data_IF_102113342859
#
_entry.id   IF_102113342859
#
_cell.length_a   1.000
_cell.length_b   1.000
_cell.length_c   1.000
_cell.angle_alpha   90.00
_cell.angle_beta   90.00
_cell.angle_gamma   90.00
#
_symmetry.space_group_name_H-M   'P 1'
#
loop_
_entity.id
_entity.type
_entity.pdbx_description
1 polymer ?
#
# COMPACT_ATOMS: atom_id res chain seq x y z
N UNK A 1 -4.34 11.01 -2.98
CA UNK A 1 -3.75 11.04 -4.40
C UNK A 1 -4.41 11.80 -4.93
N UNK A 2 -3.93 12.93 -5.87
CA UNK A 2 -5.06 13.53 -6.99
C UNK A 2 -5.48 13.37 -8.11
N UNK A 3 -4.44 12.30 -8.76
CA UNK A 3 -4.98 11.28 -9.59
C UNK A 3 -4.49 9.46 -9.25
N UNK A 4 -5.25 9.41 -10.19
CA UNK A 4 -4.51 7.72 -11.03
C UNK A 4 -5.09 7.68 -11.90
N UNK A 5 -4.29 6.86 -12.73
CA UNK A 5 -4.57 6.52 -14.28
C UNK A 5 -3.90 5.01 -14.44
N UNK A 6 -4.61 4.23 -14.92
CA UNK A 6 -3.99 3.11 -15.43
C UNK A 6 -3.81 3.08 -16.98
N UNK A 7 -2.62 3.02 -17.05
CA UNK A 7 -2.19 2.99 -18.53
C UNK A 7 -2.26 1.53 -19.51
N UNK A 8 -1.91 1.16 -18.78
CA UNK A 8 -2.06 -0.29 -18.54
C UNK A 8 -2.79 -1.71 -18.06
N UNK A 9 -2.70 -3.04 -18.47
CA UNK A 9 -3.00 -3.78 -17.13
C UNK A 9 -1.99 -3.75 -16.12
N UNK A 10 -0.71 -3.21 -16.33
CA UNK A 10 0.10 -3.88 -15.26
C UNK A 10 0.78 -2.50 -14.76
N UNK A 11 0.41 -1.11 -15.64
CA UNK A 11 0.77 -0.12 -15.21
C UNK A 11 -0.24 1.04 -14.66
N UNK A 12 0.37 2.23 -14.04
CA UNK A 12 -0.39 2.81 -13.49
C UNK A 12 0.73 4.28 -13.38
N UNK A 13 0.04 5.39 -13.77
CA UNK A 13 0.54 6.96 -13.34
C UNK A 13 -0.48 7.05 -12.08
N UNK A 14 0.18 8.05 -10.85
CA UNK A 14 -0.10 8.53 -9.99
C UNK A 14 0.20 9.75 -9.91
N UNK A 15 -0.51 10.87 -9.45
CA UNK A 15 -0.20 12.03 -9.08
C UNK A 15 -0.48 12.28 -7.45
N UNK A 16 0.68 12.30 -6.30
CA UNK A 16 0.08 12.26 -5.17
C UNK A 16 0.85 13.17 -4.56
N UNK A 17 0.22 13.91 -3.48
CA UNK A 17 0.65 15.11 -2.77
C UNK A 17 1.10 14.53 -1.37
N UNK A 18 2.42 14.70 -0.91
CA UNK A 18 2.97 14.11 0.15
C UNK A 18 3.43 15.05 1.33
N UNK A 19 3.15 15.35 3.01
CA UNK A 19 3.97 15.76 3.70
C UNK A 19 4.98 15.35 4.95
N UNK A 20 6.29 15.44 4.65
CA UNK A 20 7.29 14.43 5.49
C UNK A 20 7.60 15.74 6.16
N UNK A 21 7.64 15.88 7.59
CA UNK A 21 8.03 17.13 7.89
C UNK A 21 8.03 18.42 7.75
N UNK A 22 9.14 18.79 7.18
CA UNK A 22 8.80 20.22 6.62
C UNK A 22 8.58 20.16 5.24
N UNK A 23 8.49 18.79 4.72
CA UNK A 23 8.76 18.80 3.15
C UNK A 23 7.44 18.75 3.17
N UNK A 24 6.97 19.73 2.04
CA UNK A 24 4.86 19.06 1.31
C UNK A 24 5.46 18.95 -0.56
N UNK A 25 5.23 17.99 -1.32
CA UNK A 25 5.40 18.01 -2.40
C UNK A 25 4.22 17.26 -3.20
N UNK A 26 4.30 17.73 -4.26
CA UNK A 26 3.54 16.35 -5.16
C UNK A 26 4.77 15.98 -6.42
N UNK A 27 3.79 15.11 -6.29
CA UNK A 27 4.83 13.25 -6.57
C UNK A 27 4.26 13.26 -8.09
N UNK A 28 4.85 12.73 -9.11
CA UNK A 28 4.37 12.65 -10.03
C UNK A 28 5.07 11.38 -10.68
N UNK A 29 4.54 9.70 -10.57
CA UNK A 29 4.82 8.64 -10.48
C UNK A 29 4.74 7.77 -11.04
N UNK A 30 4.90 6.02 -11.80
CA UNK A 30 4.65 4.96 -12.11
C UNK A 30 4.58 4.51 -10.99
N UNK A 31 3.73 3.23 -11.78
CA UNK A 31 3.48 1.98 -10.82
C UNK A 31 3.04 0.77 -11.64
N UNK A 32 4.63 0.11 -11.84
CA UNK A 32 4.45 -1.55 -12.56
C UNK A 32 3.81 -2.55 -11.47
N UNK A 33 3.59 -3.49 -11.71
CA UNK A 33 2.70 -4.80 -11.59
C UNK A 33 3.73 -5.68 -12.55
N UNK A 34 4.23 -6.76 -11.73
CA UNK A 34 4.69 -7.85 -11.59
C UNK A 34 4.68 -9.03 -10.72
N UNK A 35 5.26 -10.16 -11.20
CA UNK A 35 5.31 -11.50 -11.12
C UNK A 35 4.08 -11.78 -10.51
N UNK A 36 2.59 -10.95 -11.35
CA UNK A 36 1.61 -11.84 -10.90
C UNK A 36 0.90 -13.01 -10.76
N UNK A 37 0.51 -13.53 -9.78
CA UNK A 37 0.21 -14.95 -9.66
C UNK A 37 -1.04 -15.16 -8.54
N UNK A 38 -1.72 -15.23 -9.31
CA UNK A 38 -3.00 -15.17 -8.14
C UNK A 38 -3.35 -16.56 -7.61
N UNK A 39 -4.13 -16.93 -6.78
CA UNK A 39 -4.29 -15.52 -5.65
C UNK A 39 -3.18 -15.47 -5.10
N UNK A 40 -2.03 -15.78 -5.25
CA UNK A 40 -0.59 -15.95 -4.22
C UNK A 40 -0.19 -14.21 -3.76
N UNK A 41 -0.03 -13.82 -4.96
CA UNK A 41 0.87 -12.51 -4.64
C UNK A 41 1.69 -11.78 -5.93
N UNK A 42 1.90 -10.62 -5.52
CA UNK A 42 2.36 -10.12 -6.81
C UNK A 42 3.88 -8.92 -6.61
N UNK A 43 4.26 -8.89 -7.27
CA UNK A 43 5.54 -7.67 -7.34
C UNK A 43 4.96 -6.34 -7.73
N UNK A 44 5.26 -5.31 -7.18
CA UNK A 44 4.95 -3.82 -7.22
C UNK A 44 6.09 -3.18 -7.76
N UNK A 45 6.43 -2.06 -8.14
CA UNK A 45 7.80 -1.45 -8.51
C UNK A 45 7.20 -0.09 -8.80
N UNK A 46 7.50 0.73 -8.20
CA UNK A 46 6.83 2.08 -8.11
C UNK A 46 8.42 3.36 -7.91
N UNK A 47 8.27 4.38 -8.76
CA UNK A 47 9.19 5.52 -9.12
C UNK A 47 8.51 6.83 -8.86
N UNK A 48 8.58 7.64 -8.67
CA UNK A 48 8.21 9.19 -8.33
C UNK A 48 9.30 10.23 -8.27
N UNK A 49 8.90 11.54 -8.96
CA UNK A 49 9.60 12.47 -9.38
C UNK A 49 8.85 13.95 -8.35
N UNK A 50 9.29 14.47 -7.56
CA UNK A 50 8.98 15.44 -7.11
C UNK A 50 9.63 17.08 -7.28
N UNK A 51 9.71 16.94 -8.20
CA UNK A 51 11.24 18.45 -8.48
C UNK A 51 11.92 18.32 -7.46
N UNK A 52 11.53 19.82 -7.07
CA UNK A 52 12.73 20.12 -6.01
C UNK A 52 12.99 19.43 -4.81
N UNK A 53 11.42 18.66 -4.52
CA UNK A 53 11.98 17.82 -3.33
C UNK A 53 12.44 16.56 -3.49
N UNK A 54 12.94 16.17 -4.82
CA UNK A 54 13.33 15.01 -4.85
C UNK A 54 12.61 13.94 -5.67
N UNK A 55 13.35 12.40 -5.31
CA UNK A 55 12.61 11.09 -6.17
C UNK A 55 12.92 10.21 -4.84
N UNK A 56 11.57 9.30 -5.01
CA UNK A 56 11.47 7.84 -4.22
C UNK A 56 11.40 7.48 -5.21
N UNK A 57 11.97 5.82 -5.26
CA UNK A 57 11.78 4.53 -6.41
C UNK A 57 11.81 3.42 -5.04
N UNK A 58 11.32 2.43 -5.28
CA UNK A 58 11.42 1.04 -4.67
C UNK A 58 10.65 -0.10 -5.26
N UNK A 59 10.69 -1.54 -4.46
CA UNK A 59 9.49 -2.37 -4.90
C UNK A 59 8.97 -3.01 -3.48
N UNK A 60 7.98 -3.16 -3.87
CA UNK A 60 7.00 -4.34 -2.82
C UNK A 60 6.72 -5.57 -3.03
N UNK A 61 7.15 -6.96 -2.18
CA UNK A 61 6.29 -8.35 -2.57
C UNK A 61 5.39 -8.26 -1.62
N UNK A 62 4.58 -8.54 -2.16
CA UNK A 62 3.15 -9.01 -1.52
C UNK A 62 2.83 -10.11 -1.74
N UNK A 63 2.35 -11.38 -0.39
CA UNK A 63 2.48 -12.55 -0.44
C UNK A 63 0.79 -12.53 0.10
N UNK A 64 0.33 -13.47 -0.15
CA UNK A 64 -1.24 -13.77 0.52
C UNK A 64 -0.81 -15.24 0.31
N UNK A 65 -1.70 -15.96 1.81
CA UNK A 65 -1.35 -16.98 1.82
C UNK A 65 -2.98 -17.57 2.81
N UNK A 66 -3.69 -18.17 2.17
CA UNK A 66 -5.17 -18.79 2.75
C UNK A 66 -4.73 -19.96 4.71
N UNK A 67 -5.04 -19.31 5.08
CA UNK A 67 -5.38 -20.03 6.24
C UNK A 67 -6.44 -21.16 6.91
N UNK A 68 -7.43 -20.06 6.18
CA UNK A 68 -8.66 -21.04 6.77
C UNK A 68 -9.64 -20.87 5.27
N UNK A 69 -11.00 -21.15 5.30
CA UNK A 69 -12.28 -20.39 3.77
C UNK A 69 -12.22 -19.43 3.83
N UNK A 70 -12.01 -18.26 5.43
CA UNK A 70 -12.75 -17.24 5.31
C UNK A 70 -11.21 -16.49 5.77
N UNK A 71 -10.40 -16.83 6.13
CA UNK A 71 -9.22 -16.22 6.71
C UNK A 71 -8.08 -16.29 5.78
N UNK A 72 -7.48 -14.82 5.34
CA UNK A 72 -6.10 -14.79 4.38
C UNK A 72 -5.35 -13.81 4.96
N UNK A 73 -4.21 -14.60 5.10
CA UNK A 73 -2.90 -13.69 5.87
C UNK A 73 -2.36 -13.03 4.50
N UNK A 74 -1.82 -11.70 4.93
CA UNK A 74 -1.20 -11.00 3.96
C UNK A 74 0.21 -10.90 4.29
N UNK A 75 1.50 -10.62 3.90
CA UNK A 75 2.61 -10.48 4.12
C UNK A 75 3.04 -9.50 3.10
N UNK A 76 3.79 -8.68 3.30
CA UNK A 76 4.77 -7.59 2.55
C UNK A 76 6.24 -7.08 2.75
N UNK A 77 6.37 -7.13 1.86
CA UNK A 77 8.27 -6.71 2.54
C UNK A 77 8.49 -5.70 1.19
N UNK A 78 8.92 -4.37 1.71
CA UNK A 78 9.37 -3.23 0.86
C UNK A 78 10.71 -3.20 1.23
N UNK A 79 11.19 -2.32 0.04
CA UNK A 79 12.26 -1.81 -0.36
C UNK A 79 12.37 -0.55 -0.93
N UNK A 80 13.02 0.32 -0.33
CA UNK A 80 12.82 1.94 -0.88
C UNK A 80 13.61 2.82 -0.84
N UNK A 81 14.08 3.67 -1.50
CA UNK A 81 15.17 4.62 -1.68
C UNK A 81 14.38 6.21 -1.80
N UNK A 82 14.82 7.02 -1.04
CA UNK A 82 14.88 8.37 -1.94
C UNK A 82 15.56 9.17 -1.75
N UNK A 83 15.81 10.19 -2.79
CA UNK A 83 16.86 11.53 -2.84
C UNK A 83 16.19 13.00 -2.95
N UNK A 84 17.05 13.91 -2.68
CA UNK A 84 16.74 15.84 -2.79
C UNK A 84 16.32 15.86 -1.24
N UNK A 85 15.40 16.88 -1.52
CA UNK A 85 15.23 17.68 -0.01
C UNK A 85 14.56 16.15 0.84
N UNK A 86 13.85 15.13 0.08
CA UNK A 86 13.26 14.65 1.00
C UNK A 86 14.50 13.65 1.64
N UNK A 87 15.26 13.09 1.58
CA UNK A 87 16.09 12.24 2.13
C UNK A 87 16.72 13.32 2.70
N UNK A 88 16.89 14.12 3.30
CA UNK A 88 17.64 15.44 4.65
C UNK A 88 16.43 15.77 5.37
N UNK A 89 14.70 15.27 5.52
CA UNK A 89 14.43 15.14 6.57
C UNK A 89 14.88 14.21 7.83
N UNK A 90 15.57 13.38 6.92
CA UNK A 90 16.20 12.19 7.86
C UNK A 90 15.14 10.72 7.84
N UNK A 91 15.70 9.38 7.93
CA UNK A 91 15.45 8.08 8.04
C UNK A 91 14.22 8.04 8.95
N UNK A 92 14.72 8.42 10.36
CA UNK A 92 13.13 8.43 10.85
C UNK A 92 12.26 8.81 10.71
N UNK A 93 11.96 10.01 10.27
CA UNK A 93 10.60 10.60 9.97
C UNK A 93 10.45 10.33 8.59
N UNK A 94 11.23 9.85 7.55
CA UNK A 94 10.44 8.85 6.84
C UNK A 94 10.03 7.60 6.79
N UNK A 95 10.61 7.20 7.92
CA UNK A 95 10.18 5.01 7.99
C UNK A 95 9.19 6.01 9.34
N UNK A 96 8.88 6.66 10.30
CA UNK A 96 7.30 6.91 10.57
C UNK A 96 6.67 7.08 9.60
N UNK A 97 6.90 8.28 8.89
CA UNK A 97 5.79 8.58 8.12
C UNK A 97 4.86 7.32 6.76
N UNK A 98 5.83 6.92 6.48
CA UNK A 98 5.87 5.35 5.37
C UNK A 98 4.67 4.88 6.53
N UNK A 99 4.94 4.50 7.85
CA UNK A 99 4.18 3.18 8.88
C UNK A 99 3.02 3.74 9.36
N UNK A 100 2.96 5.04 9.11
CA UNK A 100 1.77 5.93 9.07
C UNK A 100 0.65 5.84 7.71
N UNK A 101 1.18 5.73 6.78
CA UNK A 101 0.58 5.50 5.55
C UNK A 101 0.38 4.15 5.33
N UNK A 102 1.21 3.43 6.07
CA UNK A 102 1.27 1.91 5.88
C UNK A 102 -0.37 1.34 6.52
N UNK A 103 -0.25 1.73 7.98
CA UNK A 103 -1.59 1.58 8.83
C UNK A 103 -2.85 1.97 8.40
N UNK A 104 -2.59 3.19 8.33
CA UNK A 104 -3.87 4.23 7.32
C UNK A 104 -4.39 2.80 6.58
N UNK A 105 -3.40 2.86 5.52
CA UNK A 105 -4.11 1.68 3.83
C UNK A 105 -4.84 0.37 4.69
N UNK A 106 -3.85 -0.08 5.78
CA UNK A 106 -4.55 -1.78 6.08
C UNK A 106 -5.75 -1.40 7.13
N UNK A 107 -5.91 -0.16 7.67
CA UNK A 107 -7.52 -0.13 8.40
C UNK A 107 -8.55 -0.01 7.54
N UNK A 108 -8.20 1.20 6.25
CA UNK A 108 -9.31 1.56 5.04
C UNK A 108 -9.38 -0.08 4.68
N UNK A 109 -8.59 -0.48 4.20
CA UNK A 109 -8.96 -2.13 3.14
C UNK A 109 -9.05 -2.70 4.52
N UNK A 110 -9.43 -3.02 5.58
CA UNK A 110 -10.18 -3.96 6.31
C UNK A 110 -11.58 -3.23 6.51
N UNK A 111 -12.21 -2.01 6.54
CA UNK A 111 -13.21 -1.48 6.86
C UNK A 111 -13.92 -1.34 5.21
N UNK A 112 -13.53 -1.72 4.32
CA UNK A 112 -13.72 -1.96 2.99
C UNK A 112 -14.58 -3.56 3.06
N UNK A 113 -13.92 -4.52 3.30
CA UNK A 113 -13.62 -5.67 3.43
C UNK A 113 -15.61 -6.13 4.31
N UNK A 114 -15.07 -5.15 5.67
CA UNK A 114 -15.79 -5.72 6.71
C UNK A 114 -17.20 -4.60 6.31
N UNK A 115 -17.48 -3.59 5.33
CA UNK A 115 -18.51 -3.30 5.06
C UNK A 115 -19.73 -4.11 3.91
N UNK A 116 -18.50 -4.79 3.17
CA UNK A 116 -19.31 -5.85 2.15
C UNK A 116 -19.54 -7.02 3.17
N UNK A 117 -20.05 -6.70 4.41
CA UNK A 117 -20.48 -8.26 4.91
C UNK A 117 -21.10 -7.55 6.15
N UNK A 118 -22.23 -7.45 5.78
CA UNK A 118 -23.10 -7.09 6.71
C UNK A 118 -23.47 -8.55 7.44
N UNK A 119 -23.30 -8.86 8.26
CA UNK A 119 -23.15 -9.75 9.73
C UNK A 119 -22.21 -10.64 10.15
N UNK A 120 -21.37 -10.49 10.77
CA UNK A 120 -20.70 -11.19 11.77
C UNK A 120 -19.90 -10.93 12.75
N UNK A 121 -20.12 -11.00 14.30
CA UNK A 121 -19.23 -10.23 15.42
C UNK A 121 -17.84 -9.81 15.40
N UNK A 122 -17.52 -9.04 16.28
CA UNK A 122 -16.52 -8.18 16.57
C UNK A 122 -15.60 -9.32 17.34
N UNK A 123 -14.34 -9.58 16.58
CA UNK A 123 -13.71 -9.98 17.23
C UNK A 123 -11.74 -8.82 16.55
N UNK A 124 -11.21 -8.37 17.52
CA UNK A 124 -10.56 -7.42 17.60
C UNK A 124 -8.90 -7.55 16.54
N UNK A 125 -8.35 -7.62 15.70
CA UNK A 125 -7.18 -8.20 15.24
C UNK A 125 -6.10 -7.78 16.25
N UNK A 126 -5.07 -9.00 16.45
CA UNK A 126 -4.18 -8.92 17.45
C UNK A 126 -2.83 -8.85 16.74
N UNK A 127 -2.04 -7.54 16.77
CA UNK A 127 -1.45 -6.82 16.26
C UNK A 127 -0.01 -7.35 16.78
N UNK A 128 0.82 -8.37 16.24
CA UNK A 128 1.66 -9.03 17.00
C UNK A 128 2.92 -8.47 16.08
N UNK A 129 3.53 -7.38 16.75
CA UNK A 129 4.97 -6.61 16.54
C UNK A 129 6.15 -7.32 16.84
N UNK A 130 6.66 -8.79 15.55
CA UNK A 130 7.75 -9.12 15.77
C UNK A 130 8.95 -8.15 15.08
N UNK A 131 10.17 -7.92 15.23
CA UNK A 131 11.49 -7.56 15.22
C UNK A 131 12.22 -8.03 14.00
N UNK A 132 11.44 -8.01 12.56
CA UNK A 132 11.34 -7.63 11.11
C UNK A 132 10.71 -7.22 10.25
N UNK A 133 11.65 -6.50 9.48
CA UNK A 133 10.61 -5.70 8.56
C UNK A 133 9.40 -6.12 7.46
N UNK A 134 9.15 -7.66 8.53
CA UNK A 134 7.41 -8.43 7.62
C UNK A 134 6.52 -7.99 8.60
N UNK A 135 5.90 -7.37 8.09
CA UNK A 135 4.62 -6.44 8.06
C UNK A 135 3.65 -7.68 8.00
N UNK A 136 2.41 -7.77 8.98
CA UNK A 136 1.75 -9.22 8.67
C UNK A 136 0.37 -9.02 8.70
N UNK A 137 -0.86 -8.88 7.98
CA UNK A 137 -1.96 -8.45 8.14
C UNK A 137 -3.48 -9.79 8.08
N UNK A 138 -3.88 -9.96 8.55
CA UNK A 138 -5.16 -11.02 8.61
C UNK A 138 -6.47 -10.75 7.99
N UNK A 139 -7.12 -11.44 7.14
CA UNK A 139 -7.81 -10.81 6.32
C UNK A 139 -9.55 -11.43 6.66
N UNK A 140 -10.27 -11.45 6.47
CA UNK A 140 -11.48 -12.27 6.26
C UNK A 140 -11.97 -12.13 4.94
N UNK A 141 -11.77 -13.03 3.77
CA UNK A 141 -12.04 -13.09 2.46
C UNK A 141 -12.45 -14.38 1.61
N UNK A 142 -13.57 -14.28 0.55
CA UNK A 142 -14.29 -15.10 -0.52
C UNK A 142 -12.59 -14.21 -1.57
N UNK A 143 -12.21 -15.96 -2.29
CA UNK A 143 -11.60 -16.34 -2.65
C UNK A 143 -11.32 -15.37 -4.01
N UNK A 144 -12.27 -14.92 -4.72
CA UNK A 144 -11.91 -14.38 -5.85
C UNK A 144 -12.12 -12.68 -6.19
N UNK A 145 -12.14 -11.99 -5.05
CA UNK A 145 -12.36 -10.80 -5.47
C UNK A 145 -10.87 -9.89 -4.92
N UNK A 146 -10.07 -10.45 -3.60
CA UNK A 146 -9.05 -10.27 -3.10
C UNK A 146 -8.41 -8.94 -4.55
N UNK A 147 -7.92 -9.81 -5.23
CA UNK A 147 -6.51 -9.18 -6.29
C UNK A 147 -7.04 -8.16 -6.54
N UNK A 148 -8.27 -8.51 -7.32
CA UNK A 148 -9.38 -7.10 -8.20
C UNK A 148 -9.11 -5.88 -7.08
N UNK A 149 -9.43 -6.82 -5.75
CA UNK A 149 -9.58 -5.24 -4.80
C UNK A 149 -8.11 -5.02 -4.01
N UNK A 150 -7.13 -5.07 -4.19
CA UNK A 150 -6.09 -4.91 -3.88
C UNK A 150 -5.11 -3.96 -4.88
N UNK A 151 -5.58 -4.36 -6.17
CA UNK A 151 -5.28 -2.95 -7.28
C UNK A 151 -6.09 -2.00 -7.39
N UNK A 152 -7.52 -2.64 -7.16
CA UNK A 152 -8.65 -1.44 -7.55
C UNK A 152 -8.55 -0.56 -6.29
N UNK A 153 -8.00 -0.76 -4.99
CA UNK A 153 -8.10 -0.05 -3.43
C UNK A 153 -6.89 0.74 -3.48
N UNK A 154 -5.18 -0.03 -3.90
CA UNK A 154 -4.41 0.77 -4.46
C UNK A 154 -4.75 2.11 -5.28
N UNK A 155 -5.28 1.84 -6.08
CA UNK A 155 -5.84 2.59 -7.04
C UNK A 155 -6.91 3.58 -5.92
N UNK A 156 -7.70 3.29 -5.20
CA UNK A 156 -9.13 3.94 -4.34
C UNK A 156 -8.60 4.62 -3.49
N UNK A 157 -7.57 3.90 -2.99
CA UNK A 157 -6.52 4.79 -1.86
C UNK A 157 -5.92 5.72 -2.23
N UNK A 158 -5.68 5.87 -3.18
CA UNK A 158 -5.30 6.91 -4.25
C UNK A 158 -6.46 7.95 -4.15
N UNK A 159 -7.47 7.39 -4.34
CA UNK A 159 -8.51 8.45 -5.21
C UNK A 159 -9.16 9.07 -3.73
N UNK A 160 -9.38 8.36 -2.88
CA UNK A 160 -10.18 8.40 -1.52
C UNK A 160 -9.69 9.28 -0.33
N UNK A 161 -8.10 9.13 -0.37
CA UNK A 161 -7.42 10.42 0.11
C UNK A 161 -8.01 12.26 -0.30
N UNK A 162 -8.25 11.90 -0.99
CA UNK A 162 -8.20 13.47 -1.94
C UNK A 162 -9.51 14.03 -1.58
N UNK A 163 -10.80 13.33 -0.96
CA UNK A 163 -12.24 13.89 -0.37
C UNK A 163 -12.37 13.80 1.16
#
# INVERSE_FOLDING_TARGET
>A
AQSVEQSTDDEFKAVVEIKIGPVKAKFTGKINLSDVNPPNGYKIVGQGQGGAAGFAKGSAVVSLTELDPETTKLNYEVDAQVGGKLAQVGQRLIQSASKSLADQFFNNLQEYFNSDSTHIDEEQPVIEAGKSSRNVFFFNTQRKRIIFALIVFLLSFVYFYNN
#
